data_IF_508045085353
#
_entry.id   IF_508045085353
#
_cell.length_a   1.000
_cell.length_b   1.000
_cell.length_c   1.000
_cell.angle_alpha   90.00
_cell.angle_beta   90.00
_cell.angle_gamma   90.00
#
_symmetry.space_group_name_H-M   'P 1'
#
loop_
_entity.id
_entity.type
_entity.pdbx_description
1 polymer ?
#
# COMPACT_ATOMS: atom_id res chain seq x y z
N UNK A 1 17.69 6.90 -0.13
CA UNK A 1 19.08 5.93 -0.21
C UNK A 1 19.56 5.36 1.35
N UNK A 2 19.48 5.58 2.04
CA UNK A 2 20.07 5.13 3.17
C UNK A 2 19.02 4.24 3.77
N UNK A 3 18.19 4.58 4.06
CA UNK A 3 16.91 3.90 4.91
C UNK A 3 16.68 2.80 3.51
N UNK A 4 16.99 2.35 2.62
CA UNK A 4 16.76 1.25 1.52
C UNK A 4 18.48 0.41 1.70
N UNK A 5 19.52 0.95 2.12
CA UNK A 5 19.92 0.66 2.34
C UNK A 5 20.26 -0.51 3.96
N UNK A 6 19.77 0.56 4.89
CA UNK A 6 19.74 -0.05 6.27
C UNK A 6 18.43 -1.70 6.09
N UNK A 7 17.30 -1.06 5.09
CA UNK A 7 16.52 -1.90 4.75
C UNK A 7 16.90 -3.40 4.44
N UNK A 8 18.34 -3.53 3.99
CA UNK A 8 19.20 -4.62 3.58
C UNK A 8 18.79 -4.22 1.73
N UNK A 9 18.48 -3.38 1.38
CA UNK A 9 18.64 -2.96 -0.10
C UNK A 9 20.10 -3.05 -0.90
N UNK A 10 20.37 -3.46 -2.06
CA UNK A 10 21.54 -2.92 -2.84
C UNK A 10 21.67 -1.63 -3.93
N UNK A 11 22.67 -0.79 -3.33
CA UNK A 11 22.90 0.10 -4.74
C UNK A 11 23.49 -0.02 -5.66
N UNK A 12 22.94 -0.40 -6.75
CA UNK A 12 23.91 -0.22 -7.61
C UNK A 12 24.36 1.06 -8.50
N UNK A 13 25.85 0.96 -8.74
CA UNK A 13 26.41 2.51 -9.11
C UNK A 13 26.29 2.11 -10.39
N UNK A 14 26.18 3.14 -11.83
CA UNK A 14 26.66 3.35 -12.81
C UNK A 14 27.61 4.40 -12.86
N UNK A 15 28.93 4.21 -13.54
CA UNK A 15 29.38 4.80 -14.18
C UNK A 15 29.82 6.27 -15.04
N UNK A 16 29.80 7.50 -15.33
CA UNK A 16 29.72 8.36 -15.81
C UNK A 16 30.56 8.54 -17.25
N UNK A 17 30.58 9.52 -17.52
CA UNK A 17 31.51 9.72 -18.74
C UNK A 17 32.47 10.35 -18.24
N UNK A 18 32.60 11.31 -16.86
CA UNK A 18 33.14 12.02 -16.31
C UNK A 18 34.30 11.38 -15.31
N UNK A 19 33.83 9.70 -15.19
CA UNK A 19 34.47 9.45 -14.12
C UNK A 19 33.79 8.57 -12.82
N UNK A 20 33.29 9.88 -12.69
CA UNK A 20 32.30 9.50 -11.60
C UNK A 20 31.38 8.19 -11.65
N UNK A 21 30.82 7.92 -10.15
CA UNK A 21 29.69 6.82 -10.32
C UNK A 21 28.93 7.43 -9.19
N UNK A 22 27.15 7.08 -9.95
CA UNK A 22 26.45 8.23 -9.42
C UNK A 22 25.45 6.89 -9.19
N UNK A 23 24.96 6.41 -8.25
CA UNK A 23 23.25 5.65 -7.71
C UNK A 23 22.57 5.63 -8.96
N UNK A 24 22.12 4.35 -9.69
CA UNK A 24 21.57 4.02 -10.62
C UNK A 24 20.21 2.91 -10.30
N UNK A 25 20.27 2.25 -9.53
CA UNK A 25 19.52 0.62 -9.53
C UNK A 25 19.51 0.73 -7.94
N UNK A 26 18.51 0.83 -7.10
CA UNK A 26 18.22 0.40 -5.63
C UNK A 26 17.12 -1.11 -5.64
N UNK A 27 18.06 -2.31 -5.79
CA UNK A 27 17.93 -3.85 -5.58
C UNK A 27 17.17 -3.62 -4.11
N UNK A 28 15.68 -3.95 -4.23
CA UNK A 28 15.24 -4.44 -2.76
C UNK A 28 13.69 -4.52 -3.40
N UNK A 29 13.19 -5.54 -1.89
CA UNK A 29 11.83 -6.14 -2.36
C UNK A 29 10.39 -4.40 -2.07
N UNK A 30 9.76 -4.69 -2.46
CA UNK A 30 8.85 -3.62 -2.12
C UNK A 30 8.39 -3.55 -0.61
N UNK A 31 8.16 -5.13 -0.02
CA UNK A 31 7.83 -5.11 1.41
C UNK A 31 8.93 -4.68 1.98
N UNK A 32 10.16 -4.96 2.09
CA UNK A 32 11.06 -4.74 2.50
C UNK A 32 11.73 -3.06 2.56
N UNK A 33 11.86 -2.55 1.69
CA UNK A 33 11.93 -0.97 1.31
C UNK A 33 10.30 -0.37 2.59
N UNK A 34 9.62 -0.97 2.86
CA UNK A 34 8.79 -0.09 3.93
C UNK A 34 8.86 -0.60 5.21
N UNK A 35 10.16 -1.27 5.73
CA UNK A 35 10.62 -1.38 6.89
C UNK A 35 10.83 -0.33 7.95
N UNK A 36 11.25 0.86 7.02
CA UNK A 36 11.32 1.93 8.19
C UNK A 36 11.23 2.93 7.43
N UNK A 37 11.20 4.47 7.94
CA UNK A 37 10.88 6.06 7.12
C UNK A 37 12.24 6.73 7.32
N UNK A 38 12.01 7.63 7.00
CA UNK A 38 13.04 8.84 7.20
C UNK A 38 13.29 8.64 8.60
N UNK A 39 12.36 8.84 9.69
CA UNK A 39 12.37 8.52 11.36
C UNK A 39 12.85 7.54 12.30
N UNK A 40 13.33 6.70 10.93
CA UNK A 40 13.70 5.25 11.53
C UNK A 40 12.89 4.52 11.52
N UNK A 41 13.13 3.37 12.33
CA UNK A 41 12.24 1.96 11.99
C UNK A 41 10.38 2.02 13.40
N UNK A 42 10.05 1.33 13.04
CA UNK A 42 8.97 1.25 13.87
C UNK A 42 7.57 -0.09 13.50
N UNK A 43 7.24 -0.03 14.07
CA UNK A 43 6.10 -1.85 13.91
C UNK A 43 5.35 -1.27 12.69
N UNK A 44 5.17 -0.34 11.90
CA UNK A 44 4.30 -0.01 11.19
C UNK A 44 4.59 -0.50 9.66
N UNK A 45 5.31 -1.53 9.21
CA UNK A 45 5.76 -1.83 8.03
C UNK A 45 4.07 -2.24 7.41
N UNK A 46 3.95 -3.16 8.18
CA UNK A 46 2.74 -3.94 7.53
C UNK A 46 1.32 -3.33 7.04
N UNK A 47 1.28 -2.00 7.92
CA UNK A 47 0.51 -1.18 7.61
C UNK A 47 0.93 -0.14 6.59
N UNK A 48 1.85 0.43 6.50
CA UNK A 48 2.22 1.21 5.30
C UNK A 48 2.41 0.53 4.07
N UNK A 49 3.07 -0.91 4.43
CA UNK A 49 2.81 -1.83 2.80
C UNK A 49 1.45 -2.03 2.17
N UNK A 50 0.47 -2.29 3.10
CA UNK A 50 -1.03 -2.62 2.88
C UNK A 50 -1.69 -1.29 2.44
N UNK A 51 -1.38 0.24 3.29
CA UNK A 51 -1.97 1.24 2.78
C UNK A 51 -1.28 1.38 1.25
N UNK A 52 -0.10 1.83 0.48
CA UNK A 52 0.87 1.27 -0.34
C UNK A 52 0.08 0.59 -1.55
N UNK A 53 -0.38 -0.33 -1.39
CA UNK A 53 -1.28 -1.59 -2.15
C UNK A 53 -2.85 -0.99 -2.42
N UNK A 54 -2.93 -0.64 -1.35
CA UNK A 54 -4.20 0.02 -1.44
C UNK A 54 -4.66 0.96 -2.38
N UNK A 55 -3.52 2.38 -2.07
CA UNK A 55 -3.86 3.68 -2.81
C UNK A 55 -3.95 2.74 -4.35
N UNK A 56 -2.89 2.14 -4.69
CA UNK A 56 -2.98 1.79 -5.79
C UNK A 56 -4.56 0.97 -6.17
N UNK A 57 -4.80 0.15 -5.42
CA UNK A 57 -6.35 -0.16 -6.12
C UNK A 57 -7.26 0.83 -5.66
N UNK A 58 -6.89 2.36 -5.33
CA UNK A 58 -7.67 3.37 -5.36
C UNK A 58 -8.06 3.59 -7.06
N UNK A 59 -6.49 3.99 -7.48
CA UNK A 59 -6.73 4.65 -8.70
C UNK A 59 -7.53 4.31 -9.59
N UNK A 60 -7.80 5.16 -11.32
CA UNK A 60 -8.69 4.93 -12.09
C UNK A 60 -7.21 3.85 -13.08
N UNK A 61 -7.93 2.83 -13.98
CA UNK A 61 -6.89 2.05 -14.89
C UNK A 61 -7.25 0.54 -14.00
N UNK A 62 -6.51 -0.50 -14.50
CA UNK A 62 -6.77 -1.59 -14.02
C UNK A 62 -5.35 -1.90 -13.00
N UNK A 63 -5.27 -2.04 -11.93
CA UNK A 63 -4.39 -2.50 -11.10
C UNK A 63 -3.64 -3.90 -11.23
N UNK A 64 -1.99 -3.45 -11.04
CA UNK A 64 -1.28 -4.43 -11.49
C UNK A 64 -0.45 -5.09 -10.22
N UNK A 65 -0.18 -6.18 -9.51
CA UNK A 65 0.11 -6.61 -8.46
C UNK A 65 1.68 -7.49 -9.13
N UNK A 66 2.71 -7.15 -8.62
CA UNK A 66 3.60 -8.26 -8.31
C UNK A 66 4.01 -8.85 -7.87
N UNK A 67 4.11 -9.91 -8.27
CA UNK A 67 3.81 -11.70 -6.85
C UNK A 67 4.70 -11.41 -5.74
N UNK A 68 5.54 -10.58 -5.43
CA UNK A 68 6.68 -10.76 -4.06
C UNK A 68 5.79 -9.54 -3.72
N UNK A 69 4.80 -8.34 -4.19
CA UNK A 69 3.96 -7.34 -3.06
C UNK A 69 2.46 -8.35 -2.74
N UNK A 70 2.29 -9.35 -3.67
CA UNK A 70 1.08 -9.78 -2.85
C UNK A 70 1.21 -10.92 -1.91
N UNK A 71 2.71 -11.49 -2.10
CA UNK A 71 3.39 -12.22 -0.88
C UNK A 71 4.14 -11.86 -0.04
N UNK A 72 4.24 -10.61 0.00
CA UNK A 72 5.12 -9.51 0.71
C UNK A 72 6.79 -10.30 1.24
N UNK A 73 6.78 -10.73 0.08
CA UNK A 73 8.47 -11.35 0.09
C UNK A 73 9.41 -10.49 0.79
N UNK A 74 10.83 -10.74 1.28
CA UNK A 74 11.70 -10.06 1.90
C UNK A 74 12.95 -10.22 1.27
N UNK A 75 13.86 -9.69 1.09
CA UNK A 75 14.89 -9.54 0.40
C UNK A 75 15.55 -10.78 0.31
N UNK A 76 16.16 -10.87 -1.04
CA UNK A 76 16.16 -12.78 -1.33
C UNK A 76 18.02 -12.66 -1.31
N UNK A 77 18.75 -11.99 -0.07
CA UNK A 77 20.05 -12.50 -0.13
C UNK A 77 20.97 -13.81 -0.63
N UNK A 78 20.41 -14.73 -0.22
CA UNK A 78 20.69 -16.27 -0.44
C UNK A 78 20.56 -16.13 -2.19
N UNK A 79 19.97 -15.96 -3.07
CA UNK A 79 20.09 -15.48 -4.37
C UNK A 79 20.57 -14.63 -4.91
N UNK A 80 20.78 -13.66 -4.18
CA UNK A 80 22.09 -12.28 -4.54
C UNK A 80 23.59 -13.09 -3.99
N UNK A 81 24.23 -14.18 -3.20
CA UNK A 81 25.24 -14.31 -2.80
C UNK A 81 25.76 -15.56 -3.71
N UNK A 82 24.39 -16.66 -4.18
CA UNK A 82 24.75 -17.25 -5.37
C UNK A 82 24.65 -16.47 -6.55
N UNK A 83 24.32 -16.02 -7.00
CA UNK A 83 24.63 -15.03 -8.33
C UNK A 83 25.61 -14.43 -8.59
N UNK A 84 25.90 -13.35 -7.69
CA UNK A 84 26.16 -12.19 -7.65
C UNK A 84 25.82 -11.04 -8.22
N UNK A 85 24.51 -10.73 -8.29
CA UNK A 85 23.79 -10.06 -9.09
C UNK A 85 22.45 -9.58 -8.00
N UNK A 86 23.10 -8.01 -7.74
CA UNK A 86 22.11 -7.43 -6.92
C UNK A 86 20.53 -7.34 -7.13
N UNK A 87 20.09 -7.52 -8.21
CA UNK A 87 18.57 -7.84 -9.09
C UNK A 87 18.08 -8.99 -8.36
N UNK A 88 18.64 -9.60 -8.46
CA UNK A 88 18.23 -11.27 -7.40
C UNK A 88 17.42 -11.35 -6.49
N UNK A 89 17.75 -10.09 -5.50
CA UNK A 89 17.17 -9.94 -4.24
C UNK A 89 15.89 -9.51 -4.24
N UNK A 90 15.02 -9.06 -5.55
CA UNK A 90 13.62 -9.00 -5.23
C UNK A 90 12.76 -9.58 -6.54
N UNK A 91 13.73 -10.95 -6.85
CA UNK A 91 13.46 -11.59 -7.83
C UNK A 91 13.33 -13.14 -7.73
N UNK A 92 12.93 -14.01 -6.10
CA UNK A 92 12.95 -14.56 -5.93
C UNK A 92 12.09 -15.61 -6.63
N UNK A 93 12.39 -17.34 -7.21
CA UNK A 93 11.41 -17.98 -7.29
C UNK A 93 10.93 -18.78 -6.52
N UNK A 94 9.94 -18.77 -5.96
CA UNK A 94 8.96 -19.45 -4.90
C UNK A 94 9.00 -20.84 -5.30
N UNK A 95 9.69 -21.95 -4.77
CA UNK A 95 8.89 -23.22 -4.15
C UNK A 95 7.38 -23.07 -4.63
N UNK A 96 6.66 -23.95 -5.04
CA UNK A 96 5.20 -23.77 -4.73
C UNK A 96 4.99 -24.85 -3.30
N UNK A 97 5.21 -25.46 -2.77
CA UNK A 97 4.79 -26.54 -1.46
C UNK A 97 5.60 -25.52 -0.55
N UNK A 98 7.05 -24.96 -0.37
CA UNK A 98 7.26 -23.70 0.35
C UNK A 98 6.39 -22.58 0.54
N UNK A 99 5.81 -22.01 -0.11
CA UNK A 99 4.80 -21.00 -0.12
C UNK A 99 3.58 -21.60 0.40
N UNK A 100 3.03 -22.66 -0.55
CA UNK A 100 1.53 -23.28 0.57
C UNK A 100 1.79 -23.55 1.73
N UNK A 101 2.93 -23.84 2.22
CA UNK A 101 2.82 -24.08 3.60
C UNK A 101 3.06 -22.89 4.39
N UNK A 102 3.83 -21.64 3.94
CA UNK A 102 3.68 -20.38 4.42
C UNK A 102 2.06 -19.78 4.84
N UNK A 103 1.50 -19.35 3.50
CA UNK A 103 0.37 -19.51 3.46
C UNK A 103 -0.74 -20.04 4.32
N UNK A 104 -0.51 -21.45 4.47
CA UNK A 104 -0.91 -22.72 5.53
C UNK A 104 -1.27 -21.47 7.44
N UNK A 105 0.04 -21.22 7.52
CA UNK A 105 0.50 -20.41 8.85
C UNK A 105 0.22 -19.04 8.96
N UNK A 106 0.79 -18.15 10.25
CA UNK A 106 0.26 -17.65 10.84
C UNK A 106 1.40 -16.60 10.53
N UNK A 107 1.70 -16.61 9.44
CA UNK A 107 2.85 -15.80 8.82
C UNK A 107 2.60 -14.33 8.14
N UNK A 108 3.78 -13.00 7.79
CA UNK A 108 3.54 -12.65 7.40
C UNK A 108 3.04 -12.43 5.45
N UNK A 109 3.30 -13.43 5.32
CA UNK A 109 2.68 -13.76 3.68
C UNK A 109 1.31 -13.98 3.86
N UNK A 110 0.57 -14.65 5.03
CA UNK A 110 -0.36 -15.47 4.66
C UNK A 110 -1.48 -13.59 4.94
N UNK A 111 -1.09 -13.66 6.03
CA UNK A 111 -1.76 -12.15 6.71
C UNK A 111 -1.55 -11.04 5.52
N UNK A 112 -0.52 -10.62 4.86
CA UNK A 112 -0.97 -9.59 4.08
C UNK A 112 -1.41 -10.00 2.52
N UNK A 113 -1.34 -11.33 1.96
CA UNK A 113 -2.15 -11.89 1.09
C UNK A 113 -3.89 -12.00 1.57
N UNK A 114 -4.19 -12.15 2.10
CA UNK A 114 -5.19 -12.38 2.65
C UNK A 114 -5.68 -11.16 2.82
N UNK A 115 -5.38 -9.96 3.29
CA UNK A 115 -5.91 -8.98 3.65
C UNK A 115 -5.53 -8.20 1.93
N UNK A 116 -5.23 -8.05 1.26
CA UNK A 116 -4.96 -7.76 -0.23
C UNK A 116 -6.13 -8.80 -1.04
N UNK A 117 -6.40 -9.58 -1.03
CA UNK A 117 -7.46 -10.35 -1.38
C UNK A 117 -8.96 -9.82 -0.74
N UNK A 118 -8.99 -9.61 -0.03
CA UNK A 118 -9.96 -8.93 0.52
C UNK A 118 -10.32 -7.21 0.06
N UNK A 119 -9.25 -6.58 -0.19
CA UNK A 119 -9.29 -5.40 -0.97
C UNK A 119 -9.33 -5.34 -2.47
N UNK A 120 -9.05 -6.39 -3.16
CA UNK A 120 -9.45 -7.17 -4.01
C UNK A 120 -10.73 -7.01 -4.22
N UNK A 121 -11.10 -7.91 -3.54
CA UNK A 121 -12.54 -8.46 -3.93
C UNK A 121 -13.54 -7.03 -3.49
N UNK A 122 -13.43 -6.54 -2.21
CA UNK A 122 -14.43 -5.13 -2.37
C UNK A 122 -14.16 -4.57 -3.35
N UNK A 123 -13.25 -3.95 -4.03
CA UNK A 123 -12.84 -3.41 -5.07
C UNK A 123 -14.00 -3.83 -6.27
N UNK A 124 -13.61 -5.00 -6.98
CA UNK A 124 -14.20 -5.39 -8.00
C UNK A 124 -16.34 -5.51 -7.56
N UNK A 125 -16.55 -5.67 -6.60
CA UNK A 125 -18.00 -5.40 -6.25
C UNK A 125 -18.14 -3.43 -6.55
N UNK A 126 -17.68 -2.88 -6.26
CA UNK A 126 -17.31 -1.46 -6.53
C UNK A 126 -18.26 -0.87 -7.94
N UNK A 127 -18.79 -0.70 -8.85
CA UNK A 127 -19.01 0.02 -10.24
C UNK A 127 -18.44 1.19 -10.39
N UNK A 128 -18.13 1.98 -8.94
CA UNK A 128 -17.46 3.09 -8.79
C UNK A 128 -15.46 2.76 -9.28
N UNK A 129 -15.21 1.73 -9.26
CA UNK A 129 -14.04 1.17 -9.74
C UNK A 129 -13.72 0.56 -11.10
N UNK A 130 -14.83 1.22 -11.81
CA UNK A 130 -14.89 0.29 -13.54
C UNK A 130 -13.13 1.41 -13.81
N UNK A 131 -12.95 1.23 -14.66
CA UNK A 131 -11.95 1.40 -15.53
C UNK A 131 -11.94 2.63 -15.59
N UNK A 132 -13.10 3.19 -16.25
CA UNK A 132 -13.14 3.97 -17.15
C UNK A 132 -14.18 5.61 -16.23
N UNK A 133 -14.39 4.53 -14.78
CA UNK A 133 -15.19 5.38 -13.99
C UNK A 133 -14.07 6.85 -13.54
N UNK A 134 -14.61 7.95 -13.93
CA UNK A 134 -13.98 8.95 -13.12
C UNK A 134 -13.67 9.19 -11.92
N UNK A 135 -12.42 9.68 -11.75
CA UNK A 135 -11.67 9.78 -10.21
C UNK A 135 -11.51 11.57 -10.19
N UNK A 136 -11.50 11.95 -8.97
CA UNK A 136 -11.31 13.30 -8.62
C UNK A 136 -10.06 13.07 -7.42
N UNK A 137 -9.37 13.32 -7.60
CA UNK A 137 -8.44 14.10 -6.48
C UNK A 137 -9.33 15.18 -5.14
N UNK A 138 -8.95 14.63 -3.96
CA UNK A 138 -9.57 15.49 -3.19
C UNK A 138 -8.79 16.07 -1.97
N UNK A 139 -8.52 17.24 -1.88
CA UNK A 139 -7.55 18.28 -0.50
C UNK A 139 -7.77 17.62 0.59
N UNK A 140 -7.10 16.92 1.17
CA UNK A 140 -6.96 16.28 3.01
C UNK A 140 -5.91 16.99 4.00
N UNK A 141 -5.19 17.64 3.03
CA UNK A 141 -4.12 18.24 3.79
C UNK A 141 -3.24 16.95 3.53
N UNK A 142 -1.75 17.13 4.31
CA UNK A 142 0.10 16.75 3.87
C UNK A 142 0.08 15.40 4.05
N UNK A 143 -1.05 14.70 5.42
CA UNK A 143 -0.99 13.41 6.33
C UNK A 143 -2.10 12.43 5.20
N UNK A 144 -2.31 12.86 4.53
CA UNK A 144 -3.62 12.56 3.48
C UNK A 144 -3.47 11.45 2.09
N UNK A 145 -3.69 10.70 1.49
CA UNK A 145 -4.26 11.29 0.47
C UNK A 145 -5.54 10.50 0.15
N UNK A 146 -6.34 11.39 -0.68
CA UNK A 146 -7.73 11.55 -0.77
C UNK A 146 -8.28 11.09 -2.25
N UNK A 147 -9.17 10.62 -2.65
CA UNK A 147 -9.61 10.51 -4.02
C UNK A 147 -11.00 9.93 -3.69
N UNK A 148 -11.97 10.78 -5.09
CA UNK A 148 -13.32 10.34 -5.11
C UNK A 148 -13.41 9.39 -6.78
N UNK A 149 -14.02 8.24 -6.05
CA UNK A 149 -14.56 7.48 -7.31
C UNK A 149 -16.02 7.58 -7.59
N UNK A 150 -16.24 7.52 -8.68
CA UNK A 150 -17.79 7.77 -9.11
C UNK A 150 -18.18 6.86 -10.32
N UNK A 151 -19.11 5.82 -10.37
CA UNK A 151 -19.56 5.23 -11.26
C UNK A 151 -20.09 5.85 -12.80
N UNK A 152 -19.94 4.66 -13.68
CA UNK A 152 -19.79 5.45 -14.53
C UNK A 152 -21.68 5.84 -15.06
N UNK A 153 -22.63 5.62 -14.06
CA UNK A 153 -23.77 6.08 -14.26
C UNK A 153 -24.07 7.07 -13.47
N UNK A 154 -23.04 7.76 -12.22
CA UNK A 154 -23.18 8.53 -11.24
C UNK A 154 -24.01 8.27 -10.05
N UNK A 155 -24.44 7.02 -9.95
CA UNK A 155 -25.11 6.55 -8.48
C UNK A 155 -24.02 5.52 -7.89
N UNK A 156 -22.60 5.47 -7.42
CA UNK A 156 -22.17 5.39 -6.57
C UNK A 156 -20.90 6.04 -6.69
N UNK A 157 -20.83 6.65 -5.09
CA UNK A 157 -19.19 7.53 -5.09
C UNK A 157 -18.99 6.71 -4.05
N UNK A 158 -17.67 6.33 -4.15
CA UNK A 158 -16.56 6.05 -3.51
C UNK A 158 -15.36 7.15 -2.69
N UNK A 159 -15.38 7.44 -2.00
CA UNK A 159 -14.79 8.48 -1.00
C UNK A 159 -13.36 7.57 -0.38
N UNK A 160 -12.11 7.22 -0.88
CA UNK A 160 -11.16 6.64 -0.46
C UNK A 160 -10.20 7.63 0.31
N UNK A 161 -9.78 7.19 1.32
CA UNK A 161 -8.62 8.11 2.19
C UNK A 161 -7.89 7.63 2.66
N UNK A 162 -6.60 7.62 2.58
CA UNK A 162 -5.56 6.98 3.52
C UNK A 162 -4.77 7.66 4.43
N UNK A 163 -4.29 7.48 5.47
CA UNK A 163 -3.51 8.19 6.19
C UNK A 163 -1.67 7.53 5.75
N UNK A 164 -1.22 8.44 5.50
CA UNK A 164 0.24 8.55 5.07
C UNK A 164 1.51 8.68 5.89
N UNK A 165 0.69 8.88 7.38
CA UNK A 165 1.99 8.70 8.26
C UNK A 165 1.83 8.34 9.69
N UNK A 166 2.69 8.13 10.29
CA UNK A 166 2.47 7.14 11.37
C UNK A 166 1.75 7.88 12.68
N UNK A 167 1.00 8.76 12.22
CA UNK A 167 0.35 10.10 13.18
C UNK A 167 -0.92 9.41 14.21
N UNK A 168 -0.97 9.00 15.00
CA UNK A 168 -2.58 8.19 15.69
C UNK A 168 -3.28 9.49 15.33
N UNK A 169 -4.70 8.94 15.25
CA UNK A 169 -5.63 9.57 14.77
C UNK A 169 -5.66 11.15 14.12
N UNK A 170 -4.92 11.10 13.17
CA UNK A 170 -4.85 12.13 12.08
C UNK A 170 -6.53 12.67 11.89
N UNK A 171 -6.47 13.85 12.25
CA UNK A 171 -7.98 14.40 11.65
C UNK A 171 -7.75 14.97 10.59
N UNK A 172 -9.49 14.64 9.68
CA UNK A 172 -9.49 15.14 8.85
C UNK A 172 -10.31 16.37 8.59
N UNK A 173 -10.30 17.25 7.36
CA UNK A 173 -11.20 18.20 7.22
C UNK A 173 -12.36 17.50 7.01
N UNK A 174 -13.50 18.18 6.99
CA UNK A 174 -15.04 18.01 6.92
C UNK A 174 -15.28 17.28 6.02
N UNK A 175 -14.82 16.53 5.28
CA UNK A 175 -14.97 15.90 3.81
C UNK A 175 -16.06 14.77 3.35
N UNK A 176 -16.71 14.47 4.79
CA UNK A 176 -17.84 13.35 4.29
C UNK A 176 -19.05 14.34 4.96
N UNK A 177 -19.88 14.40 3.69
CA UNK A 177 -21.00 14.96 4.23
C UNK A 177 -22.15 14.01 4.85
N UNK A 178 -22.87 14.13 5.83
CA UNK A 178 -23.87 12.98 6.31
C UNK A 178 -23.03 11.97 7.13
N UNK A 179 -21.91 12.16 7.97
CA UNK A 179 -21.23 11.07 8.43
C UNK A 179 -22.31 9.43 9.24
N UNK A 180 -23.62 10.08 9.68
CA UNK A 180 -24.07 8.79 10.05
C UNK A 180 -24.83 8.29 9.13
N UNK A 181 -24.77 8.84 7.91
CA UNK A 181 -25.05 7.66 6.59
C UNK A 181 -24.15 6.91 5.68
N UNK A 182 -22.58 7.21 6.57
CA UNK A 182 -21.75 6.62 5.73
C UNK A 182 -20.88 5.94 6.28
N UNK A 183 -20.69 4.40 5.63
CA UNK A 183 -19.90 3.71 5.82
C UNK A 183 -18.70 3.00 5.21
N UNK A 184 -17.73 2.46 5.71
CA UNK A 184 -16.17 2.05 5.45
C UNK A 184 -17.01 0.91 4.48
N UNK A 185 -16.46 0.54 3.62
CA UNK A 185 -16.69 -1.00 2.89
C UNK A 185 -15.79 -1.98 3.11
N UNK A 186 -15.02 -1.73 4.23
CA UNK A 186 -13.81 -2.78 4.23
C UNK A 186 -14.40 -2.76 5.92
N UNK A 187 -15.07 -2.06 6.97
CA UNK A 187 -15.22 -2.77 7.97
C UNK A 187 -16.85 -3.09 8.09
N UNK A 188 -17.70 -2.74 7.54
CA UNK A 188 -19.34 -2.47 7.56
C UNK A 188 -19.61 -1.26 8.96
N UNK A 189 -18.75 -0.31 9.22
CA UNK A 189 -18.99 0.33 10.05
C UNK A 189 -18.91 1.80 9.59
N UNK A 190 -19.48 2.31 10.63
CA UNK A 190 -19.71 4.26 10.38
C UNK A 190 -17.77 4.72 10.83
N UNK A 191 -17.47 5.58 10.34
CA UNK A 191 -16.31 6.40 10.42
C UNK A 191 -15.65 6.74 11.73
N UNK A 192 -14.60 6.43 12.73
CA UNK A 192 -14.34 6.69 13.82
C UNK A 192 -14.50 8.37 13.82
N UNK A 193 -15.27 9.08 14.62
CA UNK A 193 -15.28 10.55 14.84
C UNK A 193 -15.25 10.81 16.53
N UNK A 194 -13.84 11.65 16.62
CA UNK A 194 -13.97 11.93 18.03
C UNK A 194 -13.66 13.43 18.23
N UNK A 195 -14.75 13.66 18.98
CA UNK A 195 -14.95 15.28 18.83
C UNK A 195 -15.43 15.99 18.30
N UNK A 196 -16.02 15.42 16.98
CA UNK A 196 -16.32 16.08 16.05
C UNK A 196 -15.27 15.81 14.26
N UNK A 197 -14.38 15.65 14.83
CA UNK A 197 -13.43 15.23 14.15
C UNK A 197 -13.25 13.37 13.04
N UNK A 198 -12.83 13.42 12.34
CA UNK A 198 -12.65 12.38 11.92
C UNK A 198 -11.30 11.59 11.72
N UNK A 199 -11.25 10.29 12.68
CA UNK A 199 -9.83 10.16 13.03
C UNK A 199 -9.79 8.55 12.56
N UNK A 200 -8.39 8.94 11.86
CA UNK A 200 -7.81 7.66 10.79
C UNK A 200 -6.81 7.72 11.09
N UNK A 201 -6.50 5.61 11.73
CA UNK A 201 -5.18 5.13 12.41
C UNK A 201 -3.77 5.50 11.49
N UNK A 202 -2.79 5.44 12.00
CA UNK A 202 -1.68 5.19 11.44
C UNK A 202 -1.78 3.78 10.08
N UNK A 203 -1.28 5.12 8.80
CA UNK A 203 -1.43 3.83 7.28
C UNK A 203 -2.75 3.27 7.42
N UNK A 204 -3.96 3.48 7.74
CA UNK A 204 -5.03 3.09 7.72
C UNK A 204 -5.49 3.55 6.53
N UNK A 205 -6.97 2.97 5.77
CA UNK A 205 -7.50 3.43 4.92
C UNK A 205 -8.88 2.65 4.74
N UNK A 206 -9.55 4.27 4.41
CA UNK A 206 -11.14 3.81 4.55
C UNK A 206 -11.85 4.29 3.06
N UNK A 207 -12.55 3.30 2.48
CA UNK A 207 -13.16 3.71 1.49
C UNK A 207 -15.07 4.07 1.70
N UNK A 208 -15.14 4.93 1.67
CA UNK A 208 -16.50 5.51 2.43
C UNK A 208 -17.48 6.03 1.41
N UNK A 209 -18.54 5.07 1.33
CA UNK A 209 -19.97 4.90 1.11
C UNK A 209 -21.19 5.49 1.52
N UNK A 210 -21.81 6.51 0.85
CA UNK A 210 -23.01 6.57 1.55
C UNK A 210 -23.91 5.73 1.39
N UNK A 211 -24.78 5.23 2.19
CA UNK A 211 -26.19 4.08 2.59
C UNK A 211 -27.78 5.27 2.42
#
# INVERSE_FOLDING_TARGET
>A
IYSMKENGGIVSTRRNSDGTESPYEINITYFDAMKTTVRGSDDLQKERFLASQTIMLEMQGLPAFYIHSLLATANYHEGVNETGRARTINRRKWDEQEIETLLAQDTTHAAVLTKLKIRINIRKNQKAFHPDAPQEMVEAGEAFIALRRTSTDGKQRVLCITNITPQQEATLPNLIENPENTIDLFTHQKPKIIDGAFVIDPYQTLWLEKR
#
